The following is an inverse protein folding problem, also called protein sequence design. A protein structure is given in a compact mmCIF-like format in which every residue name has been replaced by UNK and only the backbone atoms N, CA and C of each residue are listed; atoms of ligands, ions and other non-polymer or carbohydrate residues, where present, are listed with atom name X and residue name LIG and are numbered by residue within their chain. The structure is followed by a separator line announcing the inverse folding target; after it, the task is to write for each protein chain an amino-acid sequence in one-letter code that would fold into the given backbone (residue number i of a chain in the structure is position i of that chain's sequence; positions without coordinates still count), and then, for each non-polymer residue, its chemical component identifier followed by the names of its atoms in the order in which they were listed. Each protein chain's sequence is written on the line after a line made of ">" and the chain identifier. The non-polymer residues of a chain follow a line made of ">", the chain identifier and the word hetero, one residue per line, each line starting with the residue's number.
data_IF_688560678639
#
_entry.id   IF_688560678639
#
_cell.length_a   1.000
_cell.length_b   1.000
_cell.length_c   1.000
_cell.angle_alpha   90.00
_cell.angle_beta   90.00
_cell.angle_gamma   90.00
#
_symmetry.space_group_name_H-M   'P 1'
#
loop_
_entity.id
_entity.type
_entity.pdbx_description
1 polymer ?
#
# COMPACT_ATOMS: atom_id res chain seq x y z
N UNK A 1 -7.48 -15.82 2.27
CA UNK A 1 -6.19 -16.01 2.14
C UNK A 1 -4.61 -15.54 2.73
N UNK A 2 -3.62 -16.32 3.15
CA UNK A 2 -2.76 -15.79 4.19
C UNK A 2 -1.96 -14.76 3.14
N UNK A 3 -1.87 -13.72 3.48
CA UNK A 3 -0.34 -13.03 2.83
C UNK A 3 0.85 -13.24 3.18
N UNK A 4 1.65 -13.70 2.12
CA UNK A 4 2.78 -13.83 2.15
C UNK A 4 3.87 -12.92 2.51
N UNK A 5 5.12 -13.62 3.37
CA UNK A 5 5.69 -12.26 4.03
C UNK A 5 6.90 -12.90 2.97
N UNK A 6 7.81 -11.74 2.84
CA UNK A 6 8.83 -11.17 2.22
C UNK A 6 10.23 -10.80 2.61
N UNK A 7 11.25 -10.90 2.55
CA UNK A 7 12.30 -10.14 3.00
C UNK A 7 12.43 -8.43 2.98
N UNK A 8 12.59 -7.74 3.31
CA UNK A 8 13.45 -6.36 3.49
C UNK A 8 14.08 -6.01 1.69
N UNK A 9 14.93 -7.36 1.36
CA UNK A 9 15.91 -7.30 0.05
C UNK A 9 15.27 -7.67 -0.84
N UNK A 10 13.93 -8.11 -0.85
CA UNK A 10 13.03 -8.23 -1.94
C UNK A 10 12.54 -7.06 -2.53
N UNK A 11 11.93 -6.42 -1.47
CA UNK A 11 11.60 -4.84 -1.72
C UNK A 11 12.86 -3.79 -2.18
N UNK A 12 13.86 -3.59 -1.83
CA UNK A 12 15.08 -3.34 -2.29
C UNK A 12 15.17 -3.72 -3.49
N UNK A 13 15.19 -4.82 -3.76
CA UNK A 13 15.76 -4.69 -5.29
C UNK A 13 14.73 -4.80 -6.42
N UNK A 14 13.52 -4.41 -6.13
CA UNK A 14 11.93 -4.25 -6.90
C UNK A 14 12.17 -2.94 -7.09
N UNK A 15 12.44 -2.09 -5.89
CA UNK A 15 12.50 -0.31 -6.02
C UNK A 15 13.79 -0.43 -6.47
N UNK A 16 14.91 -1.08 -6.91
CA UNK A 16 16.32 -0.65 -7.45
C UNK A 16 15.95 -1.32 -8.98
N UNK A 17 15.50 -2.10 -9.00
CA UNK A 17 14.88 -2.01 -10.84
C UNK A 17 14.14 -1.45 -11.25
N UNK A 18 13.11 -0.55 -10.47
CA UNK A 18 12.10 0.54 -11.26
C UNK A 18 13.34 1.65 -11.51
N UNK A 19 14.36 1.84 -10.86
CA UNK A 19 15.05 3.12 -10.48
C UNK A 19 14.84 4.30 -9.58
N UNK A 20 14.24 3.51 -8.43
CA UNK A 20 13.63 4.15 -7.54
C UNK A 20 14.53 4.89 -6.23
N UNK A 21 15.39 3.75 -6.08
CA UNK A 21 16.43 3.56 -5.03
C UNK A 21 17.65 4.60 -5.52
N UNK A 22 17.86 5.51 -4.32
CA UNK A 22 18.88 6.72 -4.06
C UNK A 22 20.15 6.08 -2.97
N UNK A 23 19.97 5.84 -2.02
CA UNK A 23 20.72 5.34 -0.93
C UNK A 23 19.69 3.87 0.29
N UNK A 24 20.72 2.81 0.64
CA UNK A 24 20.03 1.56 1.48
C UNK A 24 21.43 1.66 2.35
N UNK A 25 20.86 1.80 3.73
CA UNK A 25 22.05 1.74 4.94
C UNK A 25 21.84 0.26 5.52
N UNK A 26 20.75 -0.57 5.23
CA UNK A 26 20.58 -1.64 5.06
C UNK A 26 21.96 -2.92 4.87
N UNK A 27 22.35 -3.61 5.89
CA UNK A 27 23.42 -4.01 5.80
C UNK A 27 22.94 -6.21 5.47
N UNK A 28 23.97 -6.97 5.16
CA UNK A 28 23.48 -8.05 4.71
C UNK A 28 22.33 -8.84 5.90
N UNK A 29 22.23 -9.19 7.06
CA UNK A 29 21.66 -9.52 7.85
C UNK A 29 19.73 -8.86 8.03
N UNK A 30 20.19 -7.45 7.90
CA UNK A 30 19.00 -6.64 7.83
C UNK A 30 17.86 -6.24 6.67
N UNK A 31 18.79 -7.29 5.45
CA UNK A 31 18.33 -7.16 3.67
C UNK A 31 17.23 -8.50 4.00
N UNK A 32 17.48 -9.60 5.10
CA UNK A 32 16.86 -10.78 5.44
C UNK A 32 15.89 -10.39 6.22
N UNK A 33 15.83 -9.18 6.66
CA UNK A 33 14.69 -9.21 7.99
C UNK A 33 12.80 -9.37 6.92
N UNK A 34 12.13 -10.28 7.73
CA UNK A 34 10.85 -10.50 7.51
C UNK A 34 10.19 -9.22 7.23
N UNK A 35 9.32 -8.87 6.24
CA UNK A 35 8.33 -8.17 6.54
C UNK A 35 6.80 -8.14 6.61
N UNK A 36 5.91 -8.55 7.99
CA UNK A 36 4.56 -8.63 7.94
C UNK A 36 3.63 -7.72 7.48
N UNK A 37 4.30 -6.52 7.37
CA UNK A 37 3.05 -5.79 7.49
C UNK A 37 3.75 -4.21 6.85
N UNK A 38 3.06 -3.53 6.03
CA UNK A 38 3.40 -2.20 5.87
C UNK A 38 2.36 -1.32 6.11
N UNK A 39 2.80 0.16 6.34
CA UNK A 39 1.95 0.87 6.80
C UNK A 39 2.54 2.57 6.66
N UNK A 40 2.06 3.53 6.25
CA UNK A 40 2.26 4.74 6.64
C UNK A 40 1.88 6.08 7.41
N UNK A 41 0.73 4.85 8.52
CA UNK A 41 0.53 5.44 9.79
C UNK A 41 1.15 5.32 11.25
N UNK A 42 1.62 5.91 11.75
CA UNK A 42 2.31 5.41 13.08
C UNK A 42 1.48 5.03 14.39
N UNK A 43 0.47 5.05 14.17
CA UNK A 43 -0.73 4.42 14.58
C UNK A 43 -1.17 2.94 14.28
N UNK A 44 -1.30 3.35 13.24
CA UNK A 44 -1.49 1.51 12.80
C UNK A 44 -0.15 0.40 12.25
N UNK A 45 0.51 0.38 13.76
CA UNK A 45 1.65 -0.33 13.05
C UNK A 45 2.10 -2.09 13.79
N UNK A 46 2.64 -2.72 13.26
CA UNK A 46 2.41 -4.33 13.72
C UNK A 46 3.98 -4.25 13.94
N UNK A 47 4.20 -6.05 14.14
CA UNK A 47 5.41 -6.18 14.44
C UNK A 47 5.85 -6.24 13.00
N UNK A 48 7.09 -6.42 13.13
CA UNK A 48 7.65 -6.49 11.75
C UNK A 48 7.25 -5.57 10.44
N UNK A 49 6.89 -4.30 10.91
CA UNK A 49 6.15 -3.31 9.85
C UNK A 49 7.54 -2.60 8.87
N UNK A 50 7.14 -2.52 7.95
CA UNK A 50 8.00 -1.76 6.68
C UNK A 50 7.38 -0.36 6.34
N UNK A 51 7.89 0.79 7.66
CA UNK A 51 7.16 2.11 7.48
C UNK A 51 7.81 3.23 6.58
N UNK A 52 6.21 3.78 6.11
CA UNK A 52 6.76 4.58 5.01
C UNK A 52 6.83 6.27 5.58
N UNK A 53 7.97 6.83 5.45
CA UNK A 53 7.80 8.23 5.70
C UNK A 53 6.94 8.95 4.58
N UNK A 54 5.99 9.28 4.66
CA UNK A 54 5.22 10.06 3.47
C UNK A 54 4.90 11.62 3.86
N UNK A 55 4.67 12.73 2.70
CA UNK A 55 3.64 13.36 3.10
C UNK A 55 4.44 15.09 3.43
N UNK A 56 3.65 16.23 2.97
CA UNK A 56 4.58 17.47 3.35
C UNK A 56 4.45 17.57 4.51
N UNK A 57 3.94 17.13 5.80
CA UNK A 57 3.43 17.30 7.47
C UNK A 57 4.76 16.38 7.87
N UNK A 58 5.26 15.42 7.29
CA UNK A 58 5.96 14.22 8.25
C UNK A 58 6.83 15.04 9.27
N UNK A 59 6.93 14.35 10.24
CA UNK A 59 7.69 14.27 11.33
C UNK A 59 8.51 13.24 11.99
N UNK A 60 9.49 13.45 12.15
CA UNK A 60 10.57 12.42 12.56
C UNK A 60 10.08 11.52 13.94
N UNK A 61 9.03 12.75 14.82
CA UNK A 61 8.42 11.96 15.51
C UNK A 61 8.14 10.75 15.22
N UNK A 62 7.08 10.46 14.17
CA UNK A 62 6.08 9.59 13.53
C UNK A 62 6.93 8.28 13.40
N UNK A 63 8.06 8.31 12.74
CA UNK A 63 9.16 7.32 12.58
C UNK A 63 9.34 6.96 14.13
N UNK A 64 9.82 7.86 14.98
CA UNK A 64 10.53 7.40 16.31
C UNK A 64 9.16 6.39 17.00
N UNK A 65 8.10 6.70 16.99
CA UNK A 65 6.81 6.76 17.50
C UNK A 65 6.76 4.73 16.42
N UNK A 66 6.72 4.79 15.41
CA UNK A 66 6.46 3.79 14.74
C UNK A 66 7.72 2.60 14.51
N UNK A 67 8.69 3.21 14.85
CA UNK A 67 10.10 2.10 15.55
C UNK A 67 9.97 1.69 16.79
N UNK A 68 9.53 2.64 17.80
CA UNK A 68 9.23 1.83 19.08
C UNK A 68 7.88 0.69 19.23
N UNK A 69 6.88 1.04 18.01
CA UNK A 69 5.49 -0.08 18.12
C UNK A 69 5.69 -1.08 17.43
N UNK A 70 7.26 -1.20 16.55
CA UNK A 70 7.75 -2.52 15.81
C UNK A 70 7.62 -2.26 14.38
N UNK A 71 8.13 -1.40 13.83
CA UNK A 71 8.48 -0.98 13.04
C UNK A 71 10.03 -1.59 12.48
N UNK A 72 10.70 -2.51 11.82
CA UNK A 72 12.40 -2.70 11.58
C UNK A 72 12.96 -2.08 10.35
N UNK A 73 12.19 -1.32 9.68
CA UNK A 73 12.54 -0.74 8.68
C UNK A 73 11.77 0.54 8.12
N UNK A 74 12.26 1.40 7.31
CA UNK A 74 11.78 2.69 6.74
C UNK A 74 12.16 3.25 5.21
N UNK A 75 11.07 3.58 4.88
CA UNK A 75 11.48 4.04 3.29
C UNK A 75 11.00 5.69 3.18
N UNK A 76 11.92 6.81 2.52
CA UNK A 76 11.81 8.27 2.56
C UNK A 76 12.20 8.58 1.70
N UNK A 77 11.91 9.84 1.17
CA UNK A 77 12.55 10.91 0.03
C UNK A 77 13.92 11.43 0.93
N UNK A 78 14.15 11.53 2.20
CA UNK A 78 15.19 12.29 2.81
C UNK A 78 15.56 11.07 4.50
N UNK A 79 16.88 10.63 4.68
CA UNK A 79 17.14 10.47 5.98
C UNK A 79 16.65 10.97 6.96
N UNK A 80 16.01 9.79 8.00
CA UNK A 80 15.61 10.49 9.42
C UNK A 80 16.73 10.10 10.27
N UNK A 81 16.47 9.97 11.10
CA UNK A 81 16.87 9.99 12.80
C UNK A 81 15.96 9.60 13.62
N UNK A 82 16.08 8.27 13.74
CA UNK A 82 14.64 7.69 15.22
C UNK A 82 14.66 7.98 16.15
N UNK A 83 16.11 8.87 16.27
CA UNK A 83 15.67 9.45 17.84
C UNK A 83 16.65 8.23 18.76
N UNK A 84 15.71 8.31 20.35
CA UNK A 84 15.75 6.80 21.39
C UNK A 84 15.32 5.86 20.98
N UNK A 85 14.25 5.71 20.05
CA UNK A 85 13.85 4.82 19.21
C UNK A 85 14.71 3.34 18.71
N UNK A 86 16.00 3.82 18.53
CA UNK A 86 16.87 2.81 17.68
C UNK A 86 17.16 3.52 16.38
N UNK A 87 18.25 2.93 16.18
CA UNK A 87 18.64 2.91 14.46
C UNK A 87 17.80 1.66 13.50
N UNK A 88 17.61 2.07 13.02
CA UNK A 88 16.95 1.03 12.08
C UNK A 88 17.28 1.01 10.58
N UNK A 89 16.95 0.18 9.74
CA UNK A 89 17.93 0.52 8.19
C UNK A 89 16.47 0.90 7.43
N UNK A 90 16.85 2.01 6.34
CA UNK A 90 15.89 2.75 5.88
C UNK A 90 16.25 2.46 4.06
N UNK A 91 15.40 2.77 3.28
CA UNK A 91 15.67 2.91 2.04
C UNK A 91 15.56 3.75 1.37
N UNK A 92 16.25 5.48 1.05
CA UNK A 92 16.15 6.20 0.09
C UNK A 92 15.60 6.49 -1.11
N UNK A 93 14.16 6.86 -1.53
CA UNK A 93 13.82 6.87 -3.10
C UNK A 93 13.72 8.21 -3.71
N UNK A 94 13.44 8.42 -4.61
CA UNK A 94 13.62 9.70 -5.44
C UNK A 94 11.32 9.73 -5.48
N UNK A 95 11.33 9.18 -5.35
CA UNK A 95 9.68 9.34 -5.56
C UNK A 95 8.97 8.20 -4.47
N UNK A 96 8.16 9.17 -3.41
CA UNK A 96 7.86 7.62 -2.34
C UNK A 96 6.54 7.36 -2.75
N UNK A 97 5.84 8.35 -3.64
CA UNK A 97 4.34 7.72 -4.25
C UNK A 97 4.78 6.70 -5.27
N UNK A 98 5.70 6.56 -6.06
CA UNK A 98 5.96 5.37 -6.88
C UNK A 98 6.41 4.27 -6.35
N UNK A 99 7.39 4.83 -5.00
CA UNK A 99 8.03 3.75 -4.11
C UNK A 99 6.69 2.76 -3.74
N UNK A 100 5.78 3.55 -3.08
CA UNK A 100 4.36 3.13 -2.50
C UNK A 100 3.75 2.20 -2.96
N UNK A 101 3.25 2.21 -4.23
CA UNK A 101 2.49 1.58 -5.25
C UNK A 101 3.36 -0.15 -5.66
N UNK A 102 4.98 0.15 -5.77
CA UNK A 102 5.05 -1.12 -6.01
C UNK A 102 5.53 -1.83 -4.81
N UNK A 103 5.89 -1.48 -3.71
CA UNK A 103 5.56 -1.67 -2.19
C UNK A 103 4.55 -2.32 -2.32
N UNK A 104 3.59 -1.85 -1.89
CA UNK A 104 1.91 -2.53 -2.15
C UNK A 104 1.60 -3.55 -3.39
N UNK A 105 2.13 -3.70 -4.74
CA UNK A 105 2.73 -4.49 -5.63
C UNK A 105 3.26 -6.06 -4.84
N UNK A 106 3.92 -5.47 -4.14
CA UNK A 106 4.84 -7.02 -3.81
C UNK A 106 3.90 -7.49 -2.09
N UNK A 107 3.70 -6.27 -1.35
CA UNK A 107 3.16 -7.21 -0.74
C UNK A 107 2.11 -7.76 -0.78
N UNK A 108 1.33 -7.34 -1.30
CA UNK A 108 -0.18 -7.54 -2.18
C UNK A 108 0.18 -9.09 -3.26
N UNK A 109 0.72 -9.45 -3.29
CA UNK A 109 1.57 -10.93 -4.67
C UNK A 109 1.18 -10.19 -5.92
N UNK A 110 1.29 -9.09 -5.75
CA UNK A 110 0.47 -8.21 -7.61
C UNK A 110 -0.80 -9.01 -8.01
N UNK A 111 -1.95 -8.97 -6.77
CA UNK A 111 -3.24 -9.39 -7.01
C UNK A 111 -3.81 -8.85 -8.30
N UNK A 112 -3.56 -7.41 -8.27
CA UNK A 112 -4.23 -6.80 -9.56
C UNK A 112 -4.00 -7.47 -11.32
N UNK A 113 -2.90 -8.53 -10.99
CA UNK A 113 -2.89 -9.42 -12.70
C UNK A 113 -3.94 -10.10 -12.60
N UNK A 114 -4.56 -10.80 -11.35
CA UNK A 114 -6.01 -11.45 -11.35
C UNK A 114 -7.27 -11.58 -11.04
N UNK A 115 -7.31 -9.80 -11.37
CA UNK A 115 -8.51 -9.28 -11.52
C UNK A 115 -8.80 -8.63 -12.68
N UNK A 116 -10.23 -8.60 -13.25
CA UNK A 116 -10.81 -8.15 -14.24
C UNK A 116 -11.13 -6.43 -13.52
N UNK A 117 -10.10 -5.30 -14.02
CA UNK A 117 -10.12 -4.47 -13.45
C UNK A 117 -10.91 -3.04 -15.11
N UNK A 118 -11.89 -2.24 -14.53
CA UNK A 118 -12.72 -0.93 -15.01
C UNK A 118 -11.73 0.41 -14.60
N UNK A 119 -11.25 0.63 -15.39
CA UNK A 119 -11.43 2.37 -15.02
C UNK A 119 -11.99 3.06 -15.49
N UNK A 120 -12.14 3.99 -14.70
CA UNK A 120 -13.19 5.27 -15.07
C UNK A 120 -12.78 6.49 -15.20
N UNK A 121 -12.16 7.62 -15.64
CA UNK A 121 -11.97 8.82 -15.97
C UNK A 121 -13.18 9.54 -16.28
N UNK A 122 -12.88 10.89 -16.64
CA UNK A 122 -13.42 12.01 -16.85
C UNK A 122 -13.87 13.64 -15.75
N UNK A 123 -14.48 14.51 -16.35
CA UNK A 123 -14.00 15.71 -15.67
C UNK A 123 -15.76 15.77 -14.69
N UNK A 124 -17.14 14.76 -15.20
CA UNK A 124 -18.17 14.48 -14.37
C UNK A 124 -18.52 13.49 -14.97
N UNK A 125 -19.34 13.03 -13.89
CA UNK A 125 -20.26 11.33 -14.22
C UNK A 125 -19.18 9.75 -13.82
N UNK A 126 -18.05 10.23 -13.40
CA UNK A 126 -17.20 8.97 -13.26
C UNK A 126 -18.11 7.99 -12.29
N UNK A 127 -18.82 8.64 -10.85
CA UNK A 127 -19.10 7.37 -10.06
C UNK A 127 -20.32 7.12 -10.43
N UNK A 128 -21.12 8.03 -10.66
CA UNK A 128 -22.79 7.45 -11.91
C UNK A 128 -22.04 6.10 -12.79
N UNK A 129 -20.77 6.35 -13.29
CA UNK A 129 -20.97 5.41 -14.80
C UNK A 129 -20.10 4.11 -14.11
N UNK A 130 -19.38 4.28 -12.54
CA UNK A 130 -18.86 3.41 -11.81
C UNK A 130 -20.11 2.53 -11.43
N UNK A 131 -21.16 3.06 -10.72
CA UNK A 131 -22.30 2.44 -9.73
C UNK A 131 -23.39 1.68 -11.31
N UNK A 132 -23.11 2.39 -12.31
CA UNK A 132 -24.19 1.76 -13.56
C UNK A 132 -23.39 0.20 -14.09
N UNK A 133 -22.12 0.16 -14.52
CA UNK A 133 -21.36 -0.66 -14.66
C UNK A 133 -21.46 -1.46 -13.42
N UNK A 134 -20.83 -1.56 -12.45
CA UNK A 134 -21.34 -2.30 -11.58
C UNK A 134 -22.92 -2.88 -11.32
N UNK A 135 -23.92 -2.16 -11.31
CA UNK A 135 -25.37 -2.87 -11.13
C UNK A 135 -25.41 -3.99 -12.40
N UNK A 136 -24.59 -3.56 -13.35
CA UNK A 136 -24.82 -4.43 -14.56
C UNK A 136 -24.12 -5.93 -14.51
N UNK A 137 -23.10 -5.68 -13.87
CA UNK A 137 -21.44 -6.55 -13.77
C UNK A 137 -22.47 -7.53 -12.46
N UNK A 138 -23.15 -6.84 -11.34
CA UNK A 138 -23.71 -7.56 -10.22
C UNK A 138 -25.24 -8.51 -11.34
N UNK A 139 -25.58 -7.91 -11.32
CA UNK A 139 -26.99 -8.71 -11.77
C UNK A 139 -26.48 -9.72 -12.97
N UNK A 140 -25.79 -9.62 -13.71
CA UNK A 140 -24.97 -10.94 -14.90
C UNK A 140 -24.01 -11.54 -13.27
N UNK A 141 -23.62 -11.53 -12.67
CA UNK A 141 -23.24 -11.98 -11.40
C UNK A 141 -23.78 -13.21 -11.03
N UNK A 142 -25.38 -12.70 -10.33
CA UNK A 142 -25.89 -13.20 -9.29
C UNK A 142 -26.89 -14.55 -10.66
N UNK A 143 -27.07 -13.94 -11.41
CA UNK A 143 -27.80 -15.04 -13.09
C UNK A 143 -26.81 -16.44 -13.04
N UNK A 144 -25.52 -16.01 -13.02
CA UNK A 144 -24.81 -16.63 -13.22
C UNK A 144 -23.89 -17.77 -11.98
N UNK A 145 -24.45 -17.49 -11.09
CA UNK A 145 -23.50 -17.73 -9.74
C UNK A 145 -22.31 -17.74 -9.32
N UNK A 146 -21.90 -16.27 -10.14
CA UNK A 146 -20.50 -15.43 -9.23
C UNK A 146 -20.94 -14.58 -8.20
N UNK A 147 -19.52 -13.66 -7.72
CA UNK A 147 -19.72 -12.87 -6.56
C UNK A 147 -19.99 -11.55 -7.18
N UNK A 148 -20.44 -10.56 -6.30
CA UNK A 148 -20.73 -9.40 -6.68
C UNK A 148 -19.29 -8.33 -7.04
N UNK A 149 -19.33 -7.52 -7.67
CA UNK A 149 -18.16 -6.89 -8.57
C UNK A 149 -17.89 -5.69 -6.86
N UNK A 150 -16.48 -5.30 -6.73
CA UNK A 150 -16.20 -3.88 -6.14
C UNK A 150 -16.35 -3.14 -6.87
N UNK A 151 -16.17 -1.63 -6.06
CA UNK A 151 -15.91 -0.25 -6.52
C UNK A 151 -15.59 0.25 -5.73
N UNK A 152 -14.42 1.19 -6.77
CA UNK A 152 -13.70 1.94 -5.62
C UNK A 152 -14.26 3.19 -6.38
N UNK A 153 -14.26 4.47 -5.40
CA UNK A 153 -15.56 5.66 -6.30
C UNK A 153 -14.68 6.79 -4.99
N UNK A 154 -15.17 8.15 -5.53
CA UNK A 154 -15.49 9.38 -4.68
C UNK A 154 -16.28 9.03 -3.85
N UNK A 155 -17.15 8.14 -3.65
CA UNK A 155 -18.61 8.32 -2.99
C UNK A 155 -18.06 6.87 -1.76
N UNK A 156 -18.07 5.70 -2.09
CA UNK A 156 -17.78 4.57 -1.26
C UNK A 156 -16.95 3.83 -2.02
N UNK A 157 -16.21 2.93 -1.26
CA UNK A 157 -15.37 2.16 -1.72
C UNK A 157 -16.03 0.61 -0.65
N UNK A 158 -16.51 -0.44 -1.71
CA UNK A 158 -16.53 -1.51 -1.74
C UNK A 158 -16.17 -2.75 -2.82
N UNK A 159 -15.90 -3.74 -1.13
CA UNK A 159 -14.67 -5.05 -2.19
C UNK A 159 -15.16 -6.32 -1.73
N UNK A 160 -16.90 -6.29 -1.41
CA UNK A 160 -17.02 -7.89 -0.79
C UNK A 160 -16.85 -7.60 0.86
N UNK A 161 -15.76 -7.24 1.84
CA UNK A 161 -15.52 -7.47 2.60
C UNK A 161 -15.51 -6.15 3.29
N UNK A 162 -15.37 -4.44 2.67
CA UNK A 162 -15.43 -3.49 3.46
C UNK A 162 -16.71 -2.83 2.86
N UNK A 163 -16.96 -2.15 3.28
CA UNK A 163 -18.14 -1.10 2.66
C UNK A 163 -18.38 0.36 3.55
N UNK A 164 -17.43 1.16 2.87
CA UNK A 164 -17.10 2.34 3.38
C UNK A 164 -17.64 3.68 2.93
N UNK A 165 -17.49 4.56 3.25
CA UNK A 165 -17.96 5.77 2.59
C UNK A 165 -16.00 6.60 2.35
N UNK A 166 -16.34 7.04 0.75
CA UNK A 166 -14.71 7.22 0.45
C UNK A 166 -14.43 8.81 0.99
N UNK A 167 -13.26 8.77 1.39
CA UNK A 167 -12.39 10.12 2.62
C UNK A 167 -12.03 10.99 1.01
N UNK A 168 -11.91 9.92 -0.06
CA UNK A 168 -10.59 10.35 -1.29
C UNK A 168 -11.42 10.40 -2.51
N UNK A 169 -11.09 11.13 -3.69
CA UNK A 169 -11.34 10.22 -4.88
C UNK A 169 -10.63 9.55 -5.27
N UNK A 170 -9.50 9.52 -5.10
CA UNK A 170 -8.28 8.23 -4.52
C UNK A 170 -7.57 7.56 -4.03
N UNK A 171 -8.33 6.70 -3.33
CA UNK A 171 -7.13 5.72 -2.60
C UNK A 171 -5.68 6.22 -2.17
N UNK A 172 -4.99 6.02 -1.33
CA UNK A 172 -3.59 6.00 -1.17
C UNK A 172 -2.86 4.39 -2.07
N UNK A 173 -1.79 4.24 -2.33
CA UNK A 173 -2.01 2.66 -3.45
C UNK A 173 -1.68 1.65 -2.22
N UNK A 174 -1.88 1.48 -0.89
CA UNK A 174 -1.79 0.78 0.11
C UNK A 174 -3.51 0.17 0.02
N UNK A 175 -4.31 1.39 -0.07
CA UNK A 175 -5.71 1.04 0.62
C UNK A 175 -6.27 0.34 -0.69
N UNK A 176 -5.78 0.94 -2.12
CA UNK A 176 -6.44 0.24 -3.02
C UNK A 176 -5.82 -1.00 -3.00
N UNK A 177 -4.72 -1.82 -3.27
CA UNK A 177 -4.54 -2.82 -2.98
C UNK A 177 -5.02 -3.85 -2.33
N UNK A 178 -5.25 -3.21 -0.68
CA UNK A 178 -6.38 -3.93 0.23
C UNK A 178 -7.50 -4.13 -0.26
N UNK A 179 -8.00 -3.05 -0.90
CA UNK A 179 -9.58 -3.48 -1.61
C UNK A 179 -9.39 -4.52 -2.79
N UNK A 180 -8.12 -4.89 -3.73
CA UNK A 180 -8.01 -4.89 -4.26
C UNK A 180 -8.29 -6.62 -4.01
N UNK A 181 -7.54 -7.02 -2.85
CA UNK A 181 -6.65 -8.49 -2.50
C UNK A 181 -8.31 -9.17 -1.29
N UNK A 182 -9.30 -8.05 -0.51
CA UNK A 182 -10.17 -8.99 0.01
C UNK A 182 -11.12 -9.30 -1.25
#
# INVERSE_FOLDING_TARGET
>A
MTLKTYELGRYYRHLQSCGLVEECSADQAQMLQEIEYISFDSKDIRKNTLFICKGAHFSPRYLQDAVLSGAVAYISETPYDPGEAGDVPHIIVSDIRAAMAEIAGIFYDNIWQKLHMIGITGTKGKSSTAFFVKYIIDEYMKNTGGRESAVISGITNYDGVIDEESHLTTPESFEIYKHMYN
#
